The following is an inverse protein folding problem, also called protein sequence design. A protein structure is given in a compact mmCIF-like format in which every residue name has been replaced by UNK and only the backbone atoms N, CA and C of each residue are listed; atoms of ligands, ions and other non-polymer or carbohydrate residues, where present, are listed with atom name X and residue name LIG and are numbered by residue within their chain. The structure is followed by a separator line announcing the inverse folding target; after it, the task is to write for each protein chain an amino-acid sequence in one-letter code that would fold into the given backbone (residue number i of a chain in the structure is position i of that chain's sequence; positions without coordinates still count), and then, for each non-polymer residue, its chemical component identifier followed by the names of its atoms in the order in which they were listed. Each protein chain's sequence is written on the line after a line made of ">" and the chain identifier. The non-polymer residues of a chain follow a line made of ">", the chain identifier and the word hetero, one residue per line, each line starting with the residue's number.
data_IF_250712231373
#
_entry.id   IF_250712231373
#
_cell.length_a   1.000
_cell.length_b   1.000
_cell.length_c   1.000
_cell.angle_alpha   90.00
_cell.angle_beta   90.00
_cell.angle_gamma   90.00
#
_symmetry.space_group_name_H-M   'P 1'
#
loop_
_entity.id
_entity.type
_entity.pdbx_description
1 polymer ?
#
# COMPACT_ATOMS: atom_id res chain seq x y z
N UNK A 1 -14.97 -25.87 6.39
CA UNK A 1 -13.72 -26.14 5.21
C UNK A 1 -12.39 -25.98 6.35
N UNK A 2 -11.78 -26.46 6.31
CA UNK A 2 -10.75 -26.26 7.56
C UNK A 2 -9.49 -24.47 7.15
N UNK A 3 -9.74 -24.28 8.47
CA UNK A 3 -8.93 -23.30 9.04
C UNK A 3 -7.61 -23.67 8.89
N UNK A 4 -6.77 -23.45 7.83
CA UNK A 4 -5.36 -23.79 7.65
C UNK A 4 -4.34 -22.29 8.51
N UNK A 5 -4.27 -22.64 9.49
CA UNK A 5 -4.09 -21.21 10.09
C UNK A 5 -2.16 -21.06 9.24
N UNK A 6 -1.97 -20.34 8.26
CA UNK A 6 -0.85 -20.36 7.44
C UNK A 6 0.09 -20.15 8.40
N UNK A 7 1.53 -21.01 8.69
CA UNK A 7 2.26 -20.31 9.59
C UNK A 7 3.05 -18.84 8.82
N UNK A 8 3.70 -18.23 9.52
CA UNK A 8 4.44 -16.91 9.35
C UNK A 8 5.04 -17.25 7.87
N UNK A 9 6.01 -18.23 8.04
CA UNK A 9 6.94 -19.30 6.41
C UNK A 9 5.93 -18.83 5.73
N UNK A 10 4.87 -19.49 5.45
CA UNK A 10 4.11 -19.20 4.49
C UNK A 10 3.64 -18.54 3.71
N UNK A 11 3.85 -17.51 4.36
CA UNK A 11 2.68 -15.79 4.17
C UNK A 11 3.76 -15.71 2.72
N UNK A 12 2.55 -15.64 1.79
CA UNK A 12 3.24 -14.21 0.52
C UNK A 12 3.37 -12.65 0.83
N UNK A 13 4.02 -12.24 0.09
CA UNK A 13 4.22 -10.60 0.28
C UNK A 13 3.03 -9.89 0.26
N UNK A 14 1.96 -10.49 -0.74
CA UNK A 14 0.34 -10.45 -1.04
C UNK A 14 -0.15 -10.29 0.17
N UNK A 15 0.45 -11.02 1.12
CA UNK A 15 -0.78 -11.11 2.31
C UNK A 15 -0.41 -9.45 3.09
N UNK A 16 -1.40 -8.97 3.92
CA UNK A 16 -1.39 -7.68 4.00
C UNK A 16 -0.91 -7.10 5.42
N UNK A 17 -0.73 -8.63 6.20
CA UNK A 17 0.33 -8.38 7.71
C UNK A 17 1.62 -8.47 7.17
N UNK A 18 1.92 -9.50 6.43
CA UNK A 18 3.28 -9.48 5.96
C UNK A 18 4.02 -8.33 5.31
N UNK A 19 3.15 -7.47 4.34
CA UNK A 19 3.20 -6.49 3.36
C UNK A 19 3.14 -5.30 4.43
N UNK A 20 1.80 -4.98 5.65
CA UNK A 20 2.41 -4.21 6.18
C UNK A 20 3.30 -4.17 7.14
N UNK A 21 4.09 -4.95 7.70
CA UNK A 21 5.07 -5.48 8.16
C UNK A 21 6.47 -4.91 7.40
N UNK A 22 6.60 -5.41 6.25
CA UNK A 22 7.59 -5.06 5.75
C UNK A 22 7.65 -2.95 4.97
N UNK A 23 6.68 -2.89 4.71
CA UNK A 23 6.47 -1.47 4.04
C UNK A 23 6.73 -0.44 5.86
N UNK A 24 6.86 -0.63 6.88
CA UNK A 24 7.23 -0.10 8.19
C UNK A 24 8.78 0.27 8.00
N UNK A 25 9.07 -0.43 7.38
CA UNK A 25 10.81 0.27 6.85
C UNK A 25 10.82 1.39 6.21
N UNK A 26 10.62 2.31 6.74
CA UNK A 26 10.95 3.86 5.97
C UNK A 26 11.80 3.88 4.71
N UNK A 27 12.93 3.18 4.65
CA UNK A 27 13.89 3.06 3.23
C UNK A 27 13.31 2.16 2.13
N UNK A 28 12.19 1.05 2.51
CA UNK A 28 11.52 0.55 2.04
C UNK A 28 10.72 1.07 0.96
N UNK A 29 10.16 1.40 1.96
CA UNK A 29 8.66 2.01 1.66
C UNK A 29 9.19 3.32 0.87
N UNK A 30 9.74 4.14 0.96
CA UNK A 30 10.85 5.49 0.15
C UNK A 30 10.90 5.05 -1.35
N UNK A 31 11.83 3.45 -1.30
CA UNK A 31 12.08 3.15 -2.58
C UNK A 31 10.92 2.49 -3.48
N UNK A 32 9.89 2.14 -2.60
CA UNK A 32 8.42 1.62 -2.94
C UNK A 32 7.77 2.91 -3.82
N UNK A 33 7.48 3.90 -2.97
CA UNK A 33 6.66 5.37 -3.39
C UNK A 33 7.67 5.94 -4.63
N UNK A 34 9.16 5.89 -4.54
CA UNK A 34 9.71 6.42 -5.36
C UNK A 34 9.39 6.11 -6.50
N UNK A 35 9.47 4.80 -6.70
CA UNK A 35 9.25 3.94 -8.06
C UNK A 35 7.50 4.00 -8.66
N UNK A 36 6.64 3.92 -7.92
CA UNK A 36 5.45 4.15 -7.97
C UNK A 36 5.06 5.43 -9.06
N UNK A 37 5.87 6.91 -8.33
CA UNK A 37 5.26 7.84 -8.00
C UNK A 37 6.10 8.46 -9.66
N UNK A 38 7.16 7.93 -9.84
CA UNK A 38 8.50 7.88 -10.40
C UNK A 38 8.92 9.57 -9.94
N UNK A 39 8.99 10.27 -8.54
CA UNK A 39 9.77 11.40 -8.03
C UNK A 39 10.62 10.89 -7.08
N UNK A 40 11.59 12.06 -6.85
CA UNK A 40 12.61 11.39 -5.91
C UNK A 40 11.42 11.83 -4.47
N UNK A 41 11.63 10.75 -3.72
CA UNK A 41 11.26 11.19 -2.28
C UNK A 41 12.70 10.84 -1.31
N UNK A 42 13.15 12.61 -0.60
CA UNK A 42 14.21 12.74 0.22
C UNK A 42 14.11 11.38 1.81
N UNK A 43 12.84 11.95 2.21
CA UNK A 43 12.93 11.15 3.55
C UNK A 43 11.36 10.20 3.71
N UNK A 44 10.64 9.33 4.33
CA UNK A 44 9.84 8.57 4.60
C UNK A 44 9.85 8.66 5.72
N UNK A 45 8.76 9.38 6.56
CA UNK A 45 8.71 9.07 7.98
C UNK A 45 7.00 8.90 8.29
N UNK A 46 7.12 7.94 9.41
CA UNK A 46 5.92 7.58 9.66
C UNK A 46 5.38 8.16 10.78
N UNK A 47 4.46 9.10 11.09
CA UNK A 47 4.15 10.29 12.23
C UNK A 47 3.89 9.25 13.52
N UNK A 48 4.90 9.64 14.69
CA UNK A 48 4.98 8.98 16.05
C UNK A 48 3.90 9.26 16.89
N UNK A 49 2.64 9.71 16.19
CA UNK A 49 1.65 10.08 17.16
C UNK A 49 0.08 10.44 16.65
N UNK A 50 -0.10 8.91 16.52
CA UNK A 50 -1.71 8.96 16.76
C UNK A 50 -2.00 7.58 16.06
N UNK A 51 -2.35 6.50 17.20
CA UNK A 51 -3.27 5.62 17.01
C UNK A 51 -4.41 5.88 16.25
N UNK A 52 -3.74 5.07 14.79
CA UNK A 52 -4.78 5.18 13.62
C UNK A 52 -5.41 3.42 14.30
N UNK A 53 -6.84 3.79 14.56
CA UNK A 53 -7.48 2.50 15.21
C UNK A 53 -7.65 1.73 14.19
N UNK A 54 -6.68 0.19 14.84
CA UNK A 54 -6.98 -1.08 14.29
C UNK A 54 -8.62 -1.00 14.45
N UNK A 55 -9.57 -0.44 13.78
CA UNK A 55 -10.70 -0.70 13.69
C UNK A 55 -11.28 0.03 12.41
N UNK A 56 -11.11 -0.65 11.72
CA UNK A 56 -12.50 -0.97 10.39
C UNK A 56 -13.05 -2.07 10.85
N UNK A 57 -14.39 -1.73 10.96
CA UNK A 57 -15.25 -2.18 11.43
C UNK A 57 -15.59 -3.33 11.03
N UNK A 58 -15.14 -4.29 9.78
CA UNK A 58 -15.57 -5.03 9.26
C UNK A 58 -14.65 -5.82 7.94
N UNK A 59 -12.81 -4.99 7.86
CA UNK A 59 -12.53 -5.41 6.73
C UNK A 59 -11.04 -6.39 7.26
N UNK A 60 -11.26 -6.33 8.75
CA UNK A 60 -9.54 -7.43 9.45
C UNK A 60 -7.95 -6.83 8.68
N UNK A 61 -7.67 -6.72 7.05
CA UNK A 61 -6.76 -5.61 6.78
C UNK A 61 -6.07 -4.43 7.67
N UNK A 62 -4.56 -5.05 7.65
CA UNK A 62 -3.67 -4.36 8.14
C UNK A 62 -3.31 -3.11 7.31
N UNK A 63 -3.83 -1.79 7.49
CA UNK A 63 -3.69 -0.57 7.10
C UNK A 63 -2.26 -0.14 7.42
N UNK A 64 -1.56 0.34 5.70
CA UNK A 64 0.05 1.11 6.39
C UNK A 64 -0.60 2.80 6.17
N UNK A 65 -0.87 3.49 6.85
CA UNK A 65 -1.81 4.48 6.85
C UNK A 65 -1.04 6.05 6.67
N UNK A 66 0.07 6.14 6.61
CA UNK A 66 0.56 6.92 6.14
C UNK A 66 2.23 7.22 6.41
N UNK A 67 2.60 7.44 5.21
CA UNK A 67 3.88 7.86 5.23
C UNK A 67 4.18 9.34 4.74
N UNK A 68 4.68 10.14 5.27
CA UNK A 68 5.11 11.67 5.37
C UNK A 68 6.49 12.17 4.67
N UNK A 69 6.42 12.83 3.32
CA UNK A 69 7.86 13.31 3.03
C UNK A 69 7.72 14.74 4.26
N UNK A 70 8.50 14.72 4.70
CA UNK A 70 9.19 15.81 5.84
C UNK A 70 9.34 17.08 4.76
N UNK A 71 9.89 17.45 3.89
CA UNK A 71 9.88 19.03 2.78
C UNK A 71 8.99 19.40 2.40
N UNK A 72 8.01 18.53 1.90
CA UNK A 72 6.38 18.63 1.21
C UNK A 72 5.41 18.48 2.02
N UNK A 73 5.57 17.89 3.19
CA UNK A 73 3.96 17.47 4.07
C UNK A 73 3.39 16.71 3.07
N UNK A 74 3.42 16.05 2.21
CA UNK A 74 2.32 15.25 1.29
C UNK A 74 2.71 13.83 2.08
N UNK A 75 0.97 13.74 2.49
CA UNK A 75 0.89 11.71 2.99
C UNK A 75 0.46 11.10 1.82
N UNK A 76 1.03 9.87 2.12
CA UNK A 76 0.85 8.56 1.00
C UNK A 76 0.56 7.40 1.97
N UNK A 77 -0.73 7.04 1.34
CA UNK A 77 -1.66 5.51 2.59
C UNK A 77 -1.37 4.43 0.81
N UNK A 78 -0.74 3.36 1.77
CA UNK A 78 -0.49 2.29 0.72
C UNK A 78 -1.13 1.31 1.27
N UNK A 79 -2.01 0.10 0.47
CA UNK A 79 -3.01 -1.03 0.89
C UNK A 79 -2.89 -2.12 -0.09
N UNK A 80 -2.46 -2.96 0.62
CA UNK A 80 -2.25 -4.61 -0.43
C UNK A 80 -4.01 -5.22 -0.22
N UNK A 81 -4.21 -5.12 -1.20
CA UNK A 81 -5.64 -6.36 -1.72
C UNK A 81 -5.89 -7.84 -2.07
N UNK A 82 -6.32 -8.73 -1.53
CA UNK A 82 -5.82 -9.67 -2.39
C UNK A 82 -6.86 -10.27 -2.91
N UNK A 83 -7.52 -9.92 -3.00
CA UNK A 83 -9.45 -9.95 -3.79
C UNK A 83 -10.17 -8.65 -4.27
N UNK A 84 -10.90 -9.21 -4.91
CA UNK A 84 -12.35 -7.97 -5.32
C UNK A 84 -12.85 -7.78 -4.41
N UNK A 85 -12.84 -6.26 -4.41
CA UNK A 85 -13.41 -5.68 -2.85
C UNK A 85 -14.43 -4.87 -4.25
N UNK A 86 -15.82 -5.15 -3.74
CA UNK A 86 -16.67 -4.44 -4.63
C UNK A 86 -16.69 -2.70 -4.07
N UNK A 87 -16.28 -2.28 -2.80
CA UNK A 87 -16.47 -1.36 -2.17
C UNK A 87 -15.22 -0.59 -2.74
N UNK A 88 -13.89 -1.34 -2.98
CA UNK A 88 -12.23 -0.47 -3.54
C UNK A 88 -12.49 1.02 -3.66
N UNK A 89 -13.36 1.31 -4.23
CA UNK A 89 -13.35 2.49 -4.95
C UNK A 89 -13.77 3.93 -3.60
N UNK A 90 -15.02 2.95 -2.91
CA UNK A 90 -15.47 3.46 -1.60
C UNK A 90 -14.26 3.65 -0.56
N UNK A 91 -13.60 2.78 -0.65
CA UNK A 91 -12.54 2.80 0.56
C UNK A 91 -11.53 3.66 0.10
N UNK A 92 -11.36 4.35 -1.12
CA UNK A 92 -10.17 5.22 -1.23
C UNK A 92 -10.57 6.19 -0.64
N UNK A 93 -11.60 6.67 -0.98
CA UNK A 93 -12.71 8.05 -0.44
C UNK A 93 -12.58 7.94 0.91
N UNK A 94 -12.92 6.65 1.38
CA UNK A 94 -12.90 7.16 2.71
C UNK A 94 -11.44 6.78 3.77
N UNK A 95 -10.68 6.65 3.12
CA UNK A 95 -8.97 6.94 3.20
C UNK A 95 -8.75 8.54 3.08
N UNK A 96 -9.04 9.06 1.99
CA UNK A 96 -8.98 10.38 1.51
C UNK A 96 -9.20 11.26 2.84
N UNK A 97 -10.72 10.88 3.11
CA UNK A 97 -11.65 11.59 4.30
C UNK A 97 -11.01 11.19 5.41
N UNK A 98 -10.47 10.05 6.28
CA UNK A 98 -9.62 9.73 6.91
C UNK A 98 -8.65 10.80 7.60
N UNK A 99 -7.84 10.87 6.09
CA UNK A 99 -6.86 12.06 6.15
C UNK A 99 -7.16 13.21 6.39
N UNK A 100 -7.77 13.75 6.21
CA UNK A 100 -8.29 15.41 6.07
C UNK A 100 -8.75 15.70 7.40
N UNK A 101 -9.76 14.67 7.71
CA UNK A 101 -10.08 14.19 9.15
C UNK A 101 -9.15 14.31 10.55
N UNK A 102 -8.10 13.87 10.22
CA UNK A 102 -7.15 14.20 11.35
C UNK A 102 -6.56 15.40 11.42
N UNK A 103 -6.28 16.22 9.89
CA UNK A 103 -5.45 17.63 10.12
C UNK A 103 -7.07 18.64 10.45
N UNK A 104 -7.94 18.40 10.32
CA UNK A 104 -9.24 19.48 10.28
C UNK A 104 -9.67 18.96 12.49
N UNK A 105 -9.17 17.93 12.51
CA UNK A 105 -9.63 17.29 14.52
C UNK A 105 -8.26 17.97 14.75
N UNK A 106 -7.51 17.74 14.67
CA UNK A 106 -5.97 18.95 15.11
C UNK A 106 -6.14 20.55 15.34
N UNK A 107 -7.51 20.87 14.68
CA UNK A 107 -7.45 22.28 14.54
C UNK A 107 -7.00 23.02 13.69
N UNK A 108 -6.61 22.76 12.49
CA UNK A 108 -6.51 23.40 11.60
C UNK A 108 -7.18 23.82 10.42
N UNK A 109 -7.12 24.51 9.84
CA UNK A 109 -8.44 25.23 8.85
C UNK A 109 -8.02 24.37 7.09
N UNK A 110 -8.88 24.05 6.72
CA UNK A 110 -9.06 22.98 5.63
C UNK A 110 -7.73 23.40 4.34
N UNK A 111 -7.45 25.00 4.23
CA UNK A 111 -6.47 25.10 3.76
C UNK A 111 -4.86 24.71 3.95
N UNK A 112 -5.20 24.19 5.23
CA UNK A 112 -4.01 23.42 5.49
C UNK A 112 -4.36 21.52 5.17
N UNK A 113 -4.77 21.56 4.47
CA UNK A 113 -4.85 20.00 3.87
C UNK A 113 -4.02 20.04 3.08
N UNK A 114 -3.09 18.74 3.00
CA UNK A 114 -1.77 18.29 2.50
C UNK A 114 -2.73 17.53 1.31
N UNK A 115 -1.69 17.51 0.14
CA UNK A 115 -1.48 17.06 -0.73
C UNK A 115 -1.26 15.31 -0.77
N UNK A 116 -2.01 14.24 -1.32
CA UNK A 116 -2.17 13.07 -0.40
C UNK A 116 -2.78 12.14 -1.75
N UNK A 117 -1.61 11.08 -1.78
CA UNK A 117 -1.59 9.74 -2.12
C UNK A 117 -3.02 8.39 -1.83
N UNK A 118 -3.38 8.13 -2.55
CA UNK A 118 -4.11 7.09 -2.05
C UNK A 118 -3.47 5.41 -3.33
N UNK A 119 -3.00 4.92 -2.17
CA UNK A 119 -2.38 3.59 -3.44
C UNK A 119 -2.96 2.58 -3.23
N UNK A 120 -3.58 1.71 -3.67
CA UNK A 120 -3.57 0.21 -3.86
C UNK A 120 -2.93 -0.27 -4.57
N UNK A 121 -2.77 -1.35 -3.98
CA UNK A 121 -2.02 -2.78 -4.67
C UNK A 121 -2.25 -4.15 -5.12
N UNK A 122 -2.99 -4.21 -6.40
CA UNK A 122 -3.85 -5.24 -6.36
C UNK A 122 -3.69 -6.70 -6.70
N UNK A 123 -3.15 -8.00 -6.35
CA UNK A 123 -3.26 -8.91 -7.00
C UNK A 123 -4.37 -9.37 -8.30
N UNK A 124 -4.93 -8.56 -8.43
CA UNK A 124 -6.29 -8.95 -9.58
C UNK A 124 -6.26 -7.35 -10.43
N UNK A 125 -7.07 -7.46 -11.79
CA UNK A 125 -7.04 -6.20 -12.00
C UNK A 125 -8.33 -5.90 -12.02
N UNK A 126 -8.56 -4.25 -11.57
CA UNK A 126 -9.43 -3.63 -10.99
C UNK A 126 -10.05 -3.02 -11.66
N UNK A 127 -9.52 -2.62 -12.75
CA UNK A 127 -10.56 -1.63 -14.09
C UNK A 127 -10.42 -2.68 -15.27
N UNK A 128 -9.96 -3.95 -15.49
CA UNK A 128 -10.15 -4.90 -16.76
C UNK A 128 -9.68 -4.07 -18.05
N UNK A 129 -8.81 -3.23 -17.92
CA UNK A 129 -8.10 -2.83 -18.62
C UNK A 129 -6.79 -3.22 -18.90
N UNK A 130 -6.32 -4.26 -18.10
CA UNK A 130 -4.45 -4.89 -18.38
C UNK A 130 -3.24 -3.96 -17.78
N UNK A 131 -3.39 -2.69 -17.53
CA UNK A 131 -2.99 -1.85 -17.02
C UNK A 131 -2.33 -2.48 -15.94
N UNK A 132 -0.24 -2.22 -15.27
CA UNK A 132 0.19 -2.42 -14.20
C UNK A 132 -0.33 -1.21 -13.44
N UNK A 133 -0.60 0.15 -14.12
CA UNK A 133 -0.70 1.63 -13.15
C UNK A 133 -2.15 2.11 -13.63
N UNK A 134 -2.92 2.72 -12.59
CA UNK A 134 -3.98 3.10 -13.06
C UNK A 134 -3.98 4.61 -11.91
N UNK A 135 -4.14 5.59 -12.55
CA UNK A 135 -3.46 7.51 -11.60
C UNK A 135 -4.97 7.81 -12.05
N UNK A 136 -5.59 8.31 -11.00
CA UNK A 136 -6.71 9.15 -11.09
C UNK A 136 -6.55 11.23 -10.72
N UNK A 137 -7.57 11.45 -10.66
CA UNK A 137 -7.46 12.92 -10.21
C UNK A 137 -9.03 13.70 -10.55
N UNK A 138 -9.45 14.16 -9.76
CA UNK A 138 -10.55 15.19 -10.00
C UNK A 138 -10.40 16.06 -11.33
N UNK A 139 -11.58 16.07 -12.26
CA UNK A 139 -11.09 16.31 -13.69
C UNK A 139 -12.74 17.13 -13.85
N UNK A 140 -12.54 18.29 -14.95
CA UNK A 140 -13.84 18.75 -15.17
C UNK A 140 -14.07 17.87 -16.49
N UNK A 141 -15.73 17.74 -16.69
CA UNK A 141 -16.29 16.60 -17.30
C UNK A 141 -16.76 17.29 -18.87
N UNK A 142 -16.72 18.34 -19.03
CA UNK A 142 -16.81 19.44 -19.99
C UNK A 142 -15.37 19.47 -20.77
N UNK A 143 -14.13 19.64 -20.29
CA UNK A 143 -13.08 19.93 -20.57
C UNK A 143 -12.05 19.36 -19.33
N UNK A 144 -11.65 17.85 -20.08
CA UNK A 144 -10.96 16.71 -19.04
C UNK A 144 -9.20 17.49 -19.12
N UNK A 145 -8.99 18.50 -19.94
CA UNK A 145 -7.85 18.86 -19.54
C UNK A 145 -7.13 19.67 -18.48
N UNK A 146 -8.97 19.78 -18.10
CA UNK A 146 -8.99 20.78 -16.79
C UNK A 146 -9.10 19.63 -15.65
N UNK A 147 -7.58 19.88 -14.61
CA UNK A 147 -8.14 19.60 -13.41
C UNK A 147 -8.46 20.07 -12.21
N UNK A 148 -9.05 19.53 -11.39
CA UNK A 148 -10.15 20.38 -10.06
C UNK A 148 -8.61 20.94 -9.36
N UNK A 149 -7.52 20.66 -9.08
CA UNK A 149 -6.59 21.26 -8.56
C UNK A 149 -6.94 20.81 -6.80
N UNK A 150 -7.31 19.91 -6.40
CA UNK A 150 -7.73 19.30 -4.83
C UNK A 150 -6.49 18.81 -4.35
N UNK A 151 -5.16 18.39 -5.57
CA UNK A 151 -4.19 17.85 -4.64
C UNK A 151 -4.16 16.50 -4.12
N UNK A 152 -5.34 15.90 -4.58
CA UNK A 152 -5.77 14.08 -4.28
C UNK A 152 -5.23 13.49 -5.23
N UNK A 153 -4.86 12.43 -5.12
CA UNK A 153 -4.80 11.54 -6.53
C UNK A 153 -5.26 9.72 -5.98
N UNK A 154 -5.67 8.93 -6.47
CA UNK A 154 -6.01 7.95 -6.35
C UNK A 154 -4.99 6.91 -7.51
N UNK A 155 -3.63 5.93 -6.74
CA UNK A 155 -3.51 5.02 -7.48
C UNK A 155 -3.56 3.35 -7.61
N UNK A 156 -3.92 3.40 -8.38
CA UNK A 156 -3.90 1.38 -8.38
C UNK A 156 -3.07 0.44 -9.07
N UNK A 157 -2.43 -0.32 -8.42
CA UNK A 157 -1.51 -0.98 -9.13
C UNK A 157 -1.96 -2.69 -9.41
N UNK A 158 -2.01 -3.13 -10.51
CA UNK A 158 -1.81 -4.35 -10.76
C UNK A 158 -1.11 -5.54 -11.13
N UNK A 159 -0.77 -6.45 -10.44
CA UNK A 159 -0.10 -7.41 -10.32
C UNK A 159 -0.66 -8.09 -11.88
N UNK A 160 -1.54 -7.75 -12.25
CA UNK A 160 -2.12 -8.62 -13.54
C UNK A 160 -1.76 -7.88 -14.92
N UNK A 161 -1.13 -6.86 -15.10
CA UNK A 161 -0.85 -5.65 -15.54
C UNK A 161 -0.39 -6.43 -16.58
N UNK A 162 -0.15 -5.83 -18.29
CA UNK A 162 0.39 -6.28 -19.17
C UNK A 162 0.94 -5.24 -20.57
N UNK A 163 0.58 -4.19 -19.91
CA UNK A 163 1.22 -2.51 -20.82
C UNK A 163 2.24 -2.73 -20.55
N UNK A 164 3.01 -1.69 -21.42
CA UNK A 164 4.44 -1.59 -21.14
C UNK A 164 4.13 0.32 -21.07
N UNK A 165 3.50 -0.10 -19.37
CA UNK A 165 3.25 1.56 -18.42
C UNK A 165 3.87 1.50 -17.17
N UNK A 166 4.89 0.63 -16.82
CA UNK A 166 5.79 0.93 -15.96
C UNK A 166 7.11 0.80 -16.10
N UNK A 167 8.37 0.72 -15.18
CA UNK A 167 9.25 0.48 -15.67
C UNK A 167 9.86 -1.30 -15.24
N UNK A 168 10.76 -2.11 -15.47
CA UNK A 168 11.09 -3.11 -15.10
C UNK A 168 11.45 -3.32 -13.16
N UNK A 169 11.77 -2.44 -12.77
CA UNK A 169 12.07 -2.12 -11.50
C UNK A 169 10.44 -2.63 -10.72
N UNK A 170 9.10 -1.97 -10.76
CA UNK A 170 7.83 -2.25 -10.89
C UNK A 170 6.86 -3.18 -11.49
N UNK A 171 7.65 -3.87 -12.76
CA UNK A 171 7.25 -5.62 -13.21
C UNK A 171 7.45 -6.11 -12.15
N UNK A 172 8.97 -6.29 -11.92
CA UNK A 172 9.89 -6.98 -11.38
C UNK A 172 9.16 -7.13 -9.38
N UNK A 173 8.58 -5.90 -8.98
CA UNK A 173 8.34 -5.99 -7.53
C UNK A 173 6.48 -6.31 -8.03
N UNK A 174 5.50 -5.87 -8.83
CA UNK A 174 4.35 -6.56 -9.21
C UNK A 174 4.26 -8.56 -9.11
N UNK A 175 5.30 -9.02 -10.31
CA UNK A 175 6.22 -10.33 -9.98
C UNK A 175 5.97 -11.13 -8.53
N UNK A 176 6.87 -10.61 -7.65
CA UNK A 176 7.58 -10.86 -6.55
C UNK A 176 6.16 -10.86 -5.45
N UNK A 177 4.93 -9.65 -5.28
CA UNK A 177 3.84 -9.47 -4.81
C UNK A 177 3.37 -10.63 -4.94
N UNK A 178 3.06 -11.42 -5.51
CA UNK A 178 2.68 -12.73 -6.12
C UNK A 178 3.61 -14.30 -5.68
N UNK A 179 4.45 -13.79 -5.45
CA UNK A 179 5.93 -14.99 -5.58
C UNK A 179 6.91 -14.20 -4.81
N UNK A 180 6.78 -14.06 -3.34
CA UNK A 180 7.87 -13.37 -2.51
C UNK A 180 8.17 -14.93 -1.93
N UNK A 181 9.49 -15.32 -3.04
CA UNK A 181 10.22 -16.80 -2.83
C UNK A 181 11.91 -16.32 -3.04
N UNK A 182 12.66 -17.09 -2.46
CA UNK A 182 13.99 -17.22 -2.36
C UNK A 182 14.71 -17.35 -3.99
N UNK A 183 13.23 -18.34 -5.10
CA UNK A 183 13.86 -18.38 -6.68
C UNK A 183 13.66 -17.36 -7.08
N UNK A 184 12.33 -15.99 -6.65
CA UNK A 184 12.02 -14.98 -7.12
C UNK A 184 12.79 -14.09 -7.05
N UNK A 185 13.36 -13.74 -5.70
CA UNK A 185 14.16 -12.97 -6.03
C UNK A 185 16.20 -12.85 -6.22
N UNK A 186 16.12 -14.22 -6.55
CA UNK A 186 17.88 -14.87 -7.06
C UNK A 186 17.36 -14.34 -8.82
N UNK A 187 16.09 -14.49 -9.31
CA UNK A 187 16.21 -14.70 -10.74
C UNK A 187 15.98 -13.02 -11.31
N UNK A 188 15.93 -11.94 -10.05
CA UNK A 188 15.58 -10.62 -10.61
C UNK A 188 17.07 -10.01 -10.54
N UNK A 189 17.29 -9.00 -10.82
CA UNK A 189 18.29 -8.00 -10.65
C UNK A 189 18.01 -6.79 -10.45
N UNK A 190 16.82 -6.57 -9.27
CA UNK A 190 15.70 -5.69 -9.12
C UNK A 190 16.38 -5.20 -7.93
N UNK A 191 16.74 -4.07 -7.69
CA UNK A 191 17.59 -3.40 -6.14
C UNK A 191 16.49 -3.40 -5.37
N UNK A 192 15.20 -2.94 -5.85
CA UNK A 192 13.95 -2.97 -5.15
C UNK A 192 13.82 -4.34 -4.29
N UNK A 193 13.15 -5.43 -5.35
CA UNK A 193 12.99 -6.89 -4.81
C UNK A 193 13.58 -7.56 -4.11
N UNK A 194 15.23 -6.81 -3.99
CA UNK A 194 16.13 -7.64 -3.43
C UNK A 194 16.11 -6.79 -1.88
N UNK A 195 16.04 -5.86 -1.69
CA UNK A 195 15.88 -5.18 -0.43
C UNK A 195 14.79 -5.48 0.23
N UNK A 196 13.27 -5.94 -0.51
CA UNK A 196 11.66 -5.91 -0.02
C UNK A 196 12.44 -7.88 0.27
N UNK A 197 13.04 -8.59 -0.16
CA UNK A 197 12.98 -9.97 -0.28
C UNK A 197 14.32 -10.14 1.31
N UNK A 198 14.81 -9.21 1.32
CA UNK A 198 15.57 -9.50 2.80
C UNK A 198 14.87 -8.85 3.51
N UNK A 199 14.05 -8.11 3.44
CA UNK A 199 13.31 -7.46 4.78
C UNK A 199 12.04 -8.47 4.86
N UNK A 200 11.65 -9.58 4.12
CA UNK A 200 10.54 -10.52 4.05
C UNK A 200 11.31 -11.35 4.94
N UNK A 201 12.79 -11.42 4.56
CA UNK A 201 13.07 -13.25 5.35
C UNK A 201 13.57 -12.71 6.96
N UNK A 202 13.81 -11.68 7.03
CA UNK A 202 14.06 -10.76 8.48
C UNK A 202 12.67 -11.22 9.32
N UNK A 203 11.67 -10.75 8.63
CA UNK A 203 10.64 -10.48 9.53
C UNK A 203 9.76 -12.23 9.89
N UNK A 204 9.69 -13.10 8.86
CA UNK A 204 9.74 -14.29 8.94
C UNK A 204 11.06 -14.93 10.22
N UNK A 205 11.92 -14.56 9.70
CA UNK A 205 12.93 -15.42 11.14
C UNK A 205 12.69 -14.56 12.64
N UNK A 206 12.22 -13.93 12.57
CA UNK A 206 11.60 -13.39 14.05
C UNK A 206 10.92 -13.72 14.83
N UNK A 207 11.30 -14.36 15.85
CA UNK A 207 10.61 -14.86 16.86
C UNK A 207 8.96 -14.66 17.05
N UNK A 208 8.66 -13.23 17.28
CA UNK A 208 8.20 -12.63 17.43
C UNK A 208 6.86 -11.89 17.00
N UNK A 209 7.10 -12.73 15.42
CA UNK A 209 6.50 -12.13 14.39
C UNK A 209 5.02 -13.32 14.69
N UNK A 210 5.67 -13.93 14.59
CA UNK A 210 4.29 -15.44 14.49
C UNK A 210 2.89 -15.32 16.22
N UNK A 211 3.86 -15.21 17.34
CA UNK A 211 2.29 -14.70 17.66
C UNK A 211 1.29 -13.35 17.73
N UNK A 212 2.82 -12.48 17.19
CA UNK A 212 1.62 -11.46 16.34
C UNK A 212 0.97 -11.34 15.34
N UNK A 213 1.11 -12.63 14.43
CA UNK A 213 0.32 -12.73 13.22
C UNK A 213 -0.96 -14.18 13.77
N UNK A 214 -0.94 -14.76 14.82
CA UNK A 214 -1.67 -15.45 15.38
C UNK A 214 -2.93 -14.66 16.07
N UNK A 215 -2.38 -13.89 16.73
CA UNK A 215 -3.21 -13.01 17.74
C UNK A 215 -4.38 -12.10 16.60
N UNK A 216 -3.74 -11.61 15.18
CA UNK A 216 -4.45 -10.83 14.80
C UNK A 216 -5.75 -11.82 13.90
N UNK A 217 -5.10 -13.08 13.38
CA UNK A 217 -5.92 -14.02 13.23
C UNK A 217 -6.81 -14.64 13.71
N UNK A 218 -6.34 -14.51 14.80
CA UNK A 218 -7.81 -14.85 16.01
C UNK A 218 -8.62 -13.64 16.04
N UNK A 219 -8.48 -12.42 15.68
CA UNK A 219 -9.42 -11.02 15.57
C UNK A 219 -9.93 -11.35 14.66
N UNK A 220 -9.75 -11.85 13.73
CA UNK A 220 -10.32 -11.58 12.69
C UNK A 220 -11.55 -12.79 12.27
N UNK A 221 -11.27 -13.88 12.72
CA UNK A 221 -11.99 -14.89 12.76
C UNK A 221 -12.93 -15.25 13.90
N UNK A 222 -12.99 -14.27 14.29
CA UNK A 222 -13.94 -14.12 15.77
C UNK A 222 -15.87 -13.16 15.56
N UNK A 223 -15.96 -13.30 14.00
CA UNK A 223 -17.05 -12.61 13.27
C UNK A 223 -17.89 -14.28 12.72
#
# INVERSE_FOLDING_TARGET
>A
MANKTNTIQELNLADSFLFGKVMRDTEICRMVLEKILNVPIKKAEFPVTKKFTDIAPDSGDIRLDACINDEQETIYSVEMLCCKDEELLKKARYFQCNIDSDIILSGKRCTKLKKSYIIFICTFDPFSDGRHIYTFENRCLEDLSLTLGDETTEIFLSTKGKKDDVDDEIKDFLAYIENSTDACAQQTSSQLVKAIHKRVTEIKLDKDMEPQYMNLSQMQGGI
#
